data_IF_165234396722
#
_entry.id   IF_165234396722
#
_cell.length_a   1.000
_cell.length_b   1.000
_cell.length_c   1.000
_cell.angle_alpha   90.00
_cell.angle_beta   90.00
_cell.angle_gamma   90.00
#
_symmetry.space_group_name_H-M   'P 1'
#
loop_
_entity.id
_entity.type
_entity.pdbx_description
1 polymer ?
#
# COMPACT_ATOMS: atom_id res chain seq x y z
N UNK A 1 -1.09 4.08 -31.74
CA UNK A 1 -0.77 5.70 -31.31
C UNK A 1 -1.76 5.51 -29.93
N UNK A 2 -2.34 5.19 -30.04
CA UNK A 2 -3.52 5.64 -28.76
C UNK A 2 -3.58 4.79 -27.63
N UNK A 3 -3.09 3.60 -28.03
CA UNK A 3 -3.03 2.38 -26.61
C UNK A 3 -1.60 2.88 -25.99
N UNK A 4 -0.52 3.26 -27.24
CA UNK A 4 0.80 3.69 -25.93
C UNK A 4 0.33 4.69 -25.09
N UNK A 5 -0.60 5.86 -25.20
CA UNK A 5 -1.02 7.05 -25.22
C UNK A 5 -1.28 6.41 -23.71
N UNK A 6 -2.76 5.41 -23.64
CA UNK A 6 -3.32 4.94 -22.57
C UNK A 6 -2.66 3.89 -21.62
N UNK A 7 -1.71 3.75 -22.14
CA UNK A 7 -0.73 2.79 -21.54
C UNK A 7 0.03 4.01 -20.51
N UNK A 8 0.62 4.72 -21.06
CA UNK A 8 1.15 6.03 -20.34
C UNK A 8 0.61 6.54 -18.77
N UNK A 9 -0.65 6.76 -19.84
CA UNK A 9 -1.54 7.42 -18.62
C UNK A 9 -1.41 6.74 -17.36
N UNK A 10 -2.58 5.37 -17.75
CA UNK A 10 -2.59 4.30 -17.09
C UNK A 10 -1.26 4.09 -15.87
N UNK A 11 0.07 4.15 -15.82
CA UNK A 11 1.12 3.48 -16.18
C UNK A 11 1.47 4.76 -14.44
N UNK A 12 1.27 6.07 -14.86
CA UNK A 12 1.33 7.13 -14.46
C UNK A 12 0.89 7.77 -13.18
N UNK A 13 -0.67 7.01 -13.59
CA UNK A 13 -1.74 7.26 -12.21
C UNK A 13 -1.47 5.76 -11.52
N UNK A 14 -1.16 4.82 -11.99
CA UNK A 14 -0.68 3.66 -11.00
C UNK A 14 0.30 4.25 -10.24
N UNK A 15 1.15 4.58 -10.36
CA UNK A 15 2.62 5.20 -9.73
C UNK A 15 2.37 6.33 -8.96
N UNK A 16 1.46 7.37 -8.97
CA UNK A 16 1.52 8.90 -8.53
C UNK A 16 0.27 7.91 -7.38
N UNK A 17 -0.52 6.96 -7.60
CA UNK A 17 -1.92 6.83 -6.53
C UNK A 17 -1.17 6.25 -5.26
N UNK A 18 -0.84 7.76 -4.21
CA UNK A 18 -0.80 6.98 -3.03
C UNK A 18 -1.70 5.81 -2.58
N UNK A 19 -1.45 4.77 -2.29
CA UNK A 19 -1.99 3.37 -1.48
C UNK A 19 -2.87 3.76 -1.08
N UNK A 20 -3.79 2.97 -0.25
CA UNK A 20 -4.47 3.26 0.77
C UNK A 20 -4.37 3.31 2.05
N UNK A 21 -2.83 2.06 1.98
CA UNK A 21 -1.46 2.41 3.32
C UNK A 21 -1.21 3.59 3.58
N UNK A 22 -0.73 3.92 2.72
CA UNK A 22 0.00 5.46 2.91
C UNK A 22 -0.85 6.56 2.94
N UNK A 23 -2.20 6.53 2.64
CA UNK A 23 -3.19 7.64 2.28
C UNK A 23 -3.76 7.70 4.51
N UNK A 24 -4.16 6.43 4.45
CA UNK A 24 -4.00 5.93 6.33
C UNK A 24 -3.21 6.52 7.19
N UNK A 25 -1.77 5.75 6.51
CA UNK A 25 -0.94 6.59 7.58
C UNK A 25 -0.32 7.72 7.81
N UNK A 26 -0.28 8.27 6.16
CA UNK A 26 0.24 10.03 6.67
C UNK A 26 -0.86 10.59 7.07
N UNK A 27 -2.31 10.28 6.90
CA UNK A 27 -3.46 10.80 7.72
C UNK A 27 -3.26 11.01 9.23
N UNK A 28 -3.34 9.26 9.46
CA UNK A 28 -3.14 9.30 11.23
C UNK A 28 -1.81 10.19 11.62
N UNK A 29 -0.76 10.04 10.86
CA UNK A 29 0.37 10.86 11.18
C UNK A 29 0.11 12.35 11.62
N UNK A 30 -0.52 12.64 10.64
CA UNK A 30 -0.82 14.21 10.40
C UNK A 30 -1.83 14.91 11.96
N UNK A 31 -2.79 13.82 11.31
CA UNK A 31 -3.87 14.56 12.50
C UNK A 31 -3.69 13.88 14.04
N UNK A 32 -3.07 12.67 14.63
CA UNK A 32 -3.02 11.89 16.14
C UNK A 32 -1.15 12.28 16.36
N UNK A 33 -0.53 12.66 15.44
CA UNK A 33 1.13 12.79 15.32
C UNK A 33 1.50 11.47 15.00
N UNK A 34 2.60 11.46 15.01
CA UNK A 34 3.46 10.68 14.27
C UNK A 34 3.57 9.42 15.11
N UNK A 35 3.60 9.07 16.09
CA UNK A 35 4.03 7.99 17.20
C UNK A 35 2.40 7.14 16.69
N UNK A 36 1.29 7.86 16.58
CA UNK A 36 0.13 6.98 15.87
C UNK A 36 0.56 6.61 14.30
N UNK A 37 0.75 7.73 13.94
CA UNK A 37 1.33 6.97 12.35
C UNK A 37 2.32 5.89 12.38
N UNK A 38 3.41 5.79 13.13
CA UNK A 38 4.42 4.71 13.82
C UNK A 38 3.64 3.37 13.85
N UNK A 39 2.22 3.69 14.82
CA UNK A 39 1.87 2.24 14.87
C UNK A 39 0.67 1.92 14.03
N UNK A 40 0.06 2.44 13.61
CA UNK A 40 -0.86 1.98 11.70
C UNK A 40 -0.10 1.76 11.38
N UNK A 41 1.35 2.27 10.58
CA UNK A 41 2.43 1.29 9.49
C UNK A 41 2.47 0.01 10.47
N UNK A 42 3.00 -0.41 11.72
CA UNK A 42 3.50 -1.41 12.48
C UNK A 42 2.24 -2.16 12.08
N UNK A 43 0.77 -2.27 12.24
CA UNK A 43 -0.17 -2.92 12.07
C UNK A 43 -0.60 -3.43 10.83
N UNK A 44 -0.33 -2.07 9.43
CA UNK A 44 -0.85 -2.79 8.36
C UNK A 44 1.27 -3.86 7.53
N UNK A 45 1.86 -3.14 8.77
CA UNK A 45 3.12 -4.22 8.25
C UNK A 45 2.88 -5.75 8.45
N UNK A 46 2.26 -5.56 10.29
CA UNK A 46 1.71 -7.32 10.22
C UNK A 46 0.60 -8.42 10.07
N UNK A 47 -0.48 -7.16 9.34
CA UNK A 47 -1.25 -8.23 8.70
C UNK A 47 -1.33 -7.98 7.08
N UNK A 48 0.03 -7.74 6.22
CA UNK A 48 0.44 -7.97 4.91
C UNK A 48 1.80 -8.84 5.34
N UNK A 49 2.45 -9.39 6.52
CA UNK A 49 3.04 -10.48 6.72
C UNK A 49 2.42 -11.60 6.94
N UNK A 50 0.83 -11.14 7.43
CA UNK A 50 0.79 -12.84 8.01
C UNK A 50 -0.35 -13.16 7.02
N UNK A 51 -0.64 -12.43 5.48
CA UNK A 51 -1.30 -12.25 4.42
C UNK A 51 -0.53 -13.34 3.54
N UNK A 52 0.62 -12.42 3.45
CA UNK A 52 2.22 -13.09 2.62
C UNK A 52 2.54 -14.88 3.02
N UNK A 53 2.50 -14.58 4.33
CA UNK A 53 2.93 -16.04 5.01
C UNK A 53 1.75 -16.86 4.41
N UNK A 54 0.47 -16.38 4.56
CA UNK A 54 -0.46 -18.39 4.56
C UNK A 54 -0.44 -17.90 2.64
N UNK A 55 -0.22 -17.27 2.06
CA UNK A 55 -0.36 -17.28 0.83
C UNK A 55 1.19 -18.02 0.14
N UNK A 56 2.15 -17.82 0.79
CA UNK A 56 3.26 -18.49 0.61
C UNK A 56 3.14 -20.08 1.06
N UNK A 57 2.59 -20.18 2.31
CA UNK A 57 2.18 -21.68 3.08
C UNK A 57 1.10 -22.71 1.92
N UNK A 58 0.58 -21.73 1.33
CA UNK A 58 -0.87 -22.04 0.42
C UNK A 58 -0.22 -22.48 -0.78
N UNK A 59 0.53 -22.07 -1.63
CA UNK A 59 1.67 -22.07 -2.93
C UNK A 59 2.35 -23.36 -2.62
N UNK A 60 3.17 -23.45 -1.92
CA UNK A 60 4.30 -24.44 -1.20
C UNK A 60 3.96 -25.63 -0.61
N UNK A 61 2.61 -25.55 -0.16
CA UNK A 61 1.87 -27.10 -0.09
C UNK A 61 1.09 -27.95 -1.52
#
# INVERSE_FOLDING_TARGET
>A
MTEFFTVIMITILAVISPGADFAIVTKNSYLYGRSVGVLTSIGIALGVLVHVAYTLIAVAA
#
